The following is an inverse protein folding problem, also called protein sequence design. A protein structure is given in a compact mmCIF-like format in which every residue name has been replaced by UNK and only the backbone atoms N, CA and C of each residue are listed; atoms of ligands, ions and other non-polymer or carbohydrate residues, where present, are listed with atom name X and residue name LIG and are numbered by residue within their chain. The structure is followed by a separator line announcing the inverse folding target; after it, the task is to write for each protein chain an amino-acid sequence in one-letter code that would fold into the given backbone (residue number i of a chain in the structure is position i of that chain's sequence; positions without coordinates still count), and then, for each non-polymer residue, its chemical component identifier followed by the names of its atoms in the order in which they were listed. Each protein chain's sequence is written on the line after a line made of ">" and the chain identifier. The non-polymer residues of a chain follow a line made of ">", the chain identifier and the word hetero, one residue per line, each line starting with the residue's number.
data_IF_724552795846
#
_entry.id   IF_724552795846
#
_cell.length_a   1.000
_cell.length_b   1.000
_cell.length_c   1.000
_cell.angle_alpha   90.00
_cell.angle_beta   90.00
_cell.angle_gamma   90.00
#
_symmetry.space_group_name_H-M   'P 1'
#
loop_
_entity.id
_entity.type
_entity.pdbx_description
1 polymer ?
#
# COMPACT_ATOMS: atom_id res chain seq x y z
N UNK A 1 -0.30 12.60 -43.13
CA UNK A 1 -1.23 12.69 -42.21
C UNK A 1 -1.25 11.21 -41.68
N UNK A 2 -0.96 10.61 -40.21
CA UNK A 2 -1.56 9.51 -39.59
C UNK A 2 -2.51 9.49 -39.15
N UNK A 3 -2.98 8.30 -38.60
CA UNK A 3 -4.37 7.68 -38.08
C UNK A 3 -3.75 6.74 -37.16
N UNK A 4 -3.64 7.12 -35.52
CA UNK A 4 -3.54 6.32 -34.49
C UNK A 4 -4.50 5.86 -33.73
N UNK A 5 -4.92 4.67 -33.48
CA UNK A 5 -5.90 4.30 -32.67
C UNK A 5 -5.59 4.23 -30.72
N UNK A 6 -6.74 4.72 -30.42
CA UNK A 6 -6.62 5.17 -29.14
C UNK A 6 -7.03 4.08 -28.50
N UNK A 7 -6.70 3.67 -27.10
CA UNK A 7 -7.09 2.01 -26.67
C UNK A 7 -8.22 2.65 -26.47
N UNK A 8 -8.93 3.74 -26.08
CA UNK A 8 -10.17 3.96 -25.92
C UNK A 8 -10.92 5.32 -26.19
N UNK A 9 -12.36 5.10 -26.46
CA UNK A 9 -12.50 6.85 -26.64
C UNK A 9 -12.32 7.65 -26.15
N UNK A 10 -11.72 9.27 -26.46
CA UNK A 10 -11.30 9.94 -25.64
C UNK A 10 -12.17 11.65 -26.30
N UNK A 11 -12.05 12.87 -25.52
CA UNK A 11 -12.88 14.08 -25.83
C UNK A 11 -12.07 14.30 -28.00
N UNK A 12 -13.19 15.03 -28.41
CA UNK A 12 -12.77 14.80 -29.49
C UNK A 12 -12.52 16.80 -29.46
N UNK A 13 -10.92 16.51 -30.16
CA UNK A 13 -10.16 17.64 -29.88
C UNK A 13 -8.81 17.56 -28.80
N UNK A 14 -9.29 16.91 -28.04
CA UNK A 14 -8.20 16.62 -26.63
C UNK A 14 -7.04 16.56 -27.94
N UNK A 15 -5.76 16.72 -27.04
CA UNK A 15 -4.19 16.83 -27.92
C UNK A 15 -3.40 16.04 -27.03
N UNK A 16 -2.41 15.29 -27.71
CA UNK A 16 -1.46 14.36 -26.49
C UNK A 16 -0.21 14.69 -27.79
N UNK A 17 1.13 14.49 -27.04
CA UNK A 17 2.14 14.77 -27.38
C UNK A 17 2.72 13.66 -27.66
N UNK A 18 3.36 13.39 -28.90
CA UNK A 18 3.90 12.40 -30.07
C UNK A 18 5.40 12.15 -29.16
N UNK A 19 5.56 10.90 -28.72
CA UNK A 19 7.46 10.78 -28.60
C UNK A 19 7.28 9.58 -29.92
N UNK A 20 8.76 9.52 -30.22
CA UNK A 20 9.11 8.94 -31.11
C UNK A 20 10.54 7.50 -30.72
N UNK A 21 10.31 6.11 -31.21
CA UNK A 21 11.41 5.62 -30.79
C UNK A 21 12.61 5.53 -31.02
N UNK A 22 13.86 5.74 -30.19
CA UNK A 22 15.11 5.26 -31.00
C UNK A 22 15.34 4.42 -31.05
N UNK A 23 15.78 3.81 -32.47
CA UNK A 23 15.57 2.21 -32.42
C UNK A 23 16.92 1.50 -32.19
N UNK A 24 17.91 2.71 -31.63
CA UNK A 24 19.02 2.20 -31.40
C UNK A 24 19.47 1.96 -30.14
N UNK A 25 18.34 2.72 -29.42
CA UNK A 25 18.73 2.60 -28.11
C UNK A 25 17.72 2.14 -27.06
N UNK A 26 16.11 1.69 -27.75
CA UNK A 26 15.18 1.62 -27.29
C UNK A 26 14.46 2.29 -26.18
N UNK A 27 14.67 3.99 -26.37
CA UNK A 27 14.36 4.93 -25.83
C UNK A 27 13.37 5.54 -26.50
N UNK A 28 12.01 6.46 -26.13
CA UNK A 28 10.96 7.32 -26.06
C UNK A 28 11.75 8.56 -25.76
N UNK A 29 11.71 9.69 -27.10
CA UNK A 29 11.97 11.03 -27.36
C UNK A 29 10.60 11.42 -27.53
N UNK A 30 10.33 13.24 -27.01
CA UNK A 30 9.72 14.09 -27.18
C UNK A 30 9.66 14.56 -28.35
N UNK A 31 8.47 14.23 -29.39
CA UNK A 31 9.26 15.18 -30.59
C UNK A 31 8.64 16.47 -30.76
N UNK A 32 7.65 17.17 -29.93
CA UNK A 32 7.08 18.22 -29.73
C UNK A 32 6.10 18.21 -30.85
N UNK A 33 5.53 17.39 -31.48
CA UNK A 33 4.61 17.07 -32.08
C UNK A 33 3.16 16.91 -31.52
N UNK A 34 2.08 17.61 -31.73
CA UNK A 34 0.65 17.08 -31.01
C UNK A 34 0.14 16.72 -32.12
N UNK A 35 -0.68 15.57 -31.46
CA UNK A 35 -1.68 14.42 -31.90
C UNK A 35 -3.08 15.26 -31.59
N UNK A 36 -4.28 15.46 -32.54
CA UNK A 36 -4.91 15.47 -32.14
C UNK A 36 -6.48 14.66 -32.32
N UNK A 37 -7.08 13.95 -30.87
CA UNK A 37 -8.27 13.10 -31.58
C UNK A 37 -9.99 13.36 -32.44
N UNK A 38 -9.39 12.68 -33.77
CA UNK A 38 -10.57 12.78 -34.47
C UNK A 38 -11.89 13.16 -33.91
N UNK A 39 -12.67 13.17 -34.97
CA UNK A 39 -14.43 13.19 -34.72
C UNK A 39 -14.91 12.20 -34.33
N UNK A 40 -14.40 11.16 -34.59
CA UNK A 40 -15.15 9.67 -33.69
C UNK A 40 -14.59 9.84 -32.71
N UNK A 41 -13.41 10.12 -32.18
CA UNK A 41 -13.16 9.92 -30.42
C UNK A 41 -12.16 8.90 -30.41
N UNK A 42 -11.50 7.85 -31.65
CA UNK A 42 -11.19 6.60 -31.63
C UNK A 42 -10.29 6.67 -31.78
N UNK A 43 -9.61 7.71 -32.44
CA UNK A 43 -7.81 7.51 -33.25
C UNK A 43 -7.26 8.97 -33.09
N UNK A 44 -6.31 9.28 -32.86
CA UNK A 44 -5.40 10.84 -33.25
C UNK A 44 -5.11 10.87 -34.57
N UNK A 45 -4.86 11.75 -34.83
CA UNK A 45 -4.25 12.41 -36.00
C UNK A 45 -3.11 13.44 -36.01
N UNK A 46 -1.92 13.26 -36.90
CA UNK A 46 -1.42 14.10 -36.70
C UNK A 46 0.00 13.93 -37.92
N UNK A 47 0.38 15.30 -38.48
CA UNK A 47 1.37 15.16 -39.41
C UNK A 47 2.52 14.74 -39.00
N UNK A 48 3.59 13.99 -39.67
CA UNK A 48 4.59 13.82 -38.97
C UNK A 48 5.51 14.25 -40.33
N UNK A 49 6.66 14.39 -40.22
CA UNK A 49 8.13 14.59 -41.34
C UNK A 49 8.91 13.38 -41.75
N UNK A 50 8.40 12.51 -40.76
CA UNK A 50 9.14 11.05 -40.96
C UNK A 50 8.77 9.39 -40.58
N UNK A 51 9.20 8.79 -41.36
CA UNK A 51 8.74 7.41 -40.73
C UNK A 51 9.58 7.05 -39.77
N UNK A 52 8.88 6.47 -38.63
CA UNK A 52 9.02 5.84 -37.36
C UNK A 52 7.90 5.35 -36.53
N UNK A 53 8.75 4.83 -35.36
CA UNK A 53 7.75 4.23 -34.68
C UNK A 53 7.22 4.95 -33.50
N UNK A 54 5.90 5.52 -33.42
CA UNK A 54 5.88 6.73 -32.60
C UNK A 54 3.90 6.17 -31.42
N UNK A 55 4.31 7.39 -30.03
CA UNK A 55 3.19 6.70 -29.52
C UNK A 55 2.70 8.37 -28.54
N UNK A 56 1.83 8.12 -28.20
CA UNK A 56 1.02 9.18 -27.02
C UNK A 56 1.78 8.54 -25.72
N UNK A 57 1.70 10.29 -25.13
CA UNK A 57 1.88 10.38 -23.51
C UNK A 57 0.63 10.35 -23.18
N UNK A 58 -0.47 9.48 -22.44
CA UNK A 58 -1.58 9.57 -21.84
C UNK A 58 -1.44 9.78 -20.55
N UNK A 59 -1.37 11.21 -20.12
CA UNK A 59 -0.87 10.80 -18.40
C UNK A 59 -1.93 10.41 -17.60
N UNK A 60 -1.75 9.23 -17.24
CA UNK A 60 -2.94 8.64 -16.21
C UNK A 60 -3.46 9.38 -14.79
N UNK A 61 -4.46 10.63 -14.49
CA UNK A 61 -4.00 11.03 -13.26
C UNK A 61 -5.23 9.83 -12.30
N UNK A 62 -4.38 9.93 -11.62
CA UNK A 62 -5.18 9.34 -9.99
C UNK A 62 -5.35 10.25 -9.25
N UNK A 63 -7.17 10.18 -9.08
CA UNK A 63 -7.38 10.62 -7.27
C UNK A 63 -7.36 9.96 -6.86
N UNK A 64 -6.46 9.78 -5.50
CA UNK A 64 -6.41 8.92 -4.56
C UNK A 64 -6.99 9.08 -2.97
N UNK A 65 -7.21 8.91 -2.60
CA UNK A 65 -7.90 8.97 -1.06
C UNK A 65 -7.43 7.75 -0.27
N UNK A 66 -6.83 7.98 0.74
CA UNK A 66 -6.30 6.91 1.68
C UNK A 66 -7.71 6.68 2.84
N UNK A 67 -8.32 6.11 3.18
CA UNK A 67 -8.82 6.07 4.87
C UNK A 67 -8.15 5.82 5.48
N UNK A 68 -9.03 6.21 6.83
CA UNK A 68 -8.49 5.89 8.64
C UNK A 68 -7.88 4.61 8.42
N UNK A 69 -6.47 4.21 8.99
CA UNK A 69 -6.34 3.12 9.54
C UNK A 69 -7.08 2.60 10.35
N UNK A 70 -7.12 1.33 10.96
CA UNK A 70 -8.08 0.40 11.74
C UNK A 70 -6.96 -0.22 12.59
N UNK A 71 -6.80 -0.55 13.34
CA UNK A 71 -5.92 -1.46 14.68
C UNK A 71 -6.46 -2.13 15.18
N UNK A 72 -6.17 -3.54 15.32
CA UNK A 72 -7.02 -4.50 15.91
C UNK A 72 -5.75 -4.93 17.36
N UNK A 73 -5.84 -5.39 18.04
CA UNK A 73 -5.13 -6.36 18.99
C UNK A 73 -5.30 -7.83 18.25
N UNK A 74 -3.77 -8.17 18.17
CA UNK A 74 -4.29 -9.69 17.42
C UNK A 74 -3.59 -10.40 18.70
N UNK A 75 -2.44 -9.86 19.73
CA UNK A 75 -1.79 -11.17 20.67
C UNK A 75 -1.39 -10.12 21.72
N UNK A 76 -1.09 -10.75 22.68
CA UNK A 76 -0.57 -10.15 23.92
C UNK A 76 0.57 -11.86 23.66
N UNK A 77 2.07 -11.01 23.90
CA UNK A 77 3.50 -11.98 24.20
C UNK A 77 3.52 -11.55 25.94
N UNK A 78 3.67 -12.41 26.61
CA UNK A 78 4.31 -12.33 27.63
C UNK A 78 5.03 -13.37 28.33
N UNK A 79 6.45 -12.30 28.42
CA UNK A 79 7.71 -13.39 29.48
C UNK A 79 8.00 -12.74 30.12
N UNK A 80 8.57 -13.89 31.43
CA UNK A 80 8.74 -13.71 32.52
C UNK A 80 10.63 -13.41 33.02
N UNK A 81 11.33 -13.68 31.40
CA UNK A 81 12.37 -13.68 31.32
C UNK A 81 13.46 -14.27 30.02
N UNK A 82 14.15 -13.89 29.72
CA UNK A 82 14.62 -14.29 28.10
C UNK A 82 14.24 -13.43 26.64
N UNK A 83 14.12 -14.81 25.73
CA UNK A 83 13.82 -14.21 24.20
C UNK A 83 12.82 -15.06 23.37
N UNK A 84 11.76 -14.55 22.79
CA UNK A 84 10.86 -15.38 22.54
C UNK A 84 10.84 -14.72 20.89
N UNK A 85 10.40 -15.16 19.90
CA UNK A 85 10.00 -15.58 18.57
C UNK A 85 8.86 -15.78 18.13
N UNK A 86 7.74 -14.86 17.71
CA UNK A 86 6.76 -15.06 16.89
C UNK A 86 6.50 -14.50 15.53
N UNK A 87 5.59 -15.28 14.59
CA UNK A 87 5.59 -15.10 13.14
C UNK A 87 4.20 -14.66 13.15
N UNK A 88 4.20 -13.55 12.17
CA UNK A 88 2.76 -13.10 12.00
C UNK A 88 2.31 -12.94 10.18
N UNK A 89 1.53 -13.47 9.81
CA UNK A 89 0.99 -12.84 8.41
C UNK A 89 0.69 -11.53 8.73
N UNK A 90 1.04 -11.03 7.31
CA UNK A 90 0.20 -9.76 6.88
C UNK A 90 0.17 -9.67 5.31
N UNK A 91 -1.10 -9.43 4.56
CA UNK A 91 -1.80 -9.62 3.31
C UNK A 91 -1.66 -8.32 2.58
N UNK A 92 -1.18 -7.81 2.02
CA UNK A 92 -1.39 -6.99 1.02
C UNK A 92 -2.44 -7.32 -0.57
N UNK A 93 -3.37 -6.88 -0.19
CA UNK A 93 -4.04 -7.29 -1.35
C UNK A 93 -4.92 -5.74 -2.06
N UNK A 94 -5.40 -6.12 -3.57
CA UNK A 94 -5.52 -4.86 -4.64
C UNK A 94 -6.67 -5.59 -5.40
N UNK A 95 -7.84 -4.67 -5.02
CA UNK A 95 -8.66 -5.09 -6.20
C UNK A 95 -8.90 -4.09 -7.32
N UNK A 96 -9.74 -4.22 -8.38
CA UNK A 96 -9.63 -2.99 -9.55
C UNK A 96 -11.25 -3.31 -9.98
N UNK A 97 -12.06 -2.35 -10.10
CA UNK A 97 -13.20 -2.19 -10.57
C UNK A 97 -13.49 -1.04 -12.02
N UNK A 98 -13.62 -2.06 -12.78
CA UNK A 98 -13.80 -1.03 -14.59
C UNK A 98 -14.71 -0.58 -14.64
N UNK A 99 -15.37 0.36 -15.18
CA UNK A 99 -16.53 1.14 -15.63
C UNK A 99 -16.55 1.57 -17.02
N UNK A 100 -17.45 1.01 -17.75
CA UNK A 100 -16.81 2.07 -19.36
C UNK A 100 -16.35 0.71 -20.06
N UNK A 101 -16.12 0.91 -21.46
CA UNK A 101 -15.14 0.05 -22.08
C UNK A 101 -13.75 0.90 -22.22
N UNK A 102 -12.55 -0.16 -21.50
CA UNK A 102 -10.96 0.39 -22.23
C UNK A 102 -10.55 -0.67 -22.10
N UNK A 103 -9.24 -0.60 -23.04
CA UNK A 103 -8.26 -1.68 -23.04
C UNK A 103 -7.42 -2.00 -21.71
N UNK A 104 -7.10 -3.68 -21.99
CA UNK A 104 -6.48 -4.63 -21.10
C UNK A 104 -5.45 -3.56 -20.73
N UNK A 105 -4.39 -2.85 -21.58
CA UNK A 105 -3.12 -2.11 -21.67
C UNK A 105 -3.60 -1.03 -20.66
N UNK A 106 -4.59 -0.06 -20.64
CA UNK A 106 -4.70 0.48 -20.00
C UNK A 106 -4.64 0.25 -18.29
N UNK A 107 -5.70 -0.42 -18.06
CA UNK A 107 -6.23 -1.71 -17.09
C UNK A 107 -4.61 -1.35 -15.67
N UNK A 108 -4.05 -2.06 -16.87
CA UNK A 108 -2.35 -2.55 -16.37
C UNK A 108 -2.01 -1.37 -16.11
N UNK A 109 -1.57 -0.07 -16.82
CA UNK A 109 -1.02 1.04 -16.73
C UNK A 109 -1.52 1.97 -15.04
N UNK A 110 -2.99 1.78 -15.38
CA UNK A 110 -3.60 2.39 -13.99
C UNK A 110 -3.12 1.74 -13.16
N UNK A 111 -3.24 0.30 -13.03
CA UNK A 111 -2.60 -0.77 -12.03
C UNK A 111 -1.45 -0.47 -11.45
N UNK A 112 -0.71 -0.48 -11.99
CA UNK A 112 1.20 -0.45 -11.97
C UNK A 112 1.47 1.04 -10.92
N UNK A 113 0.82 1.92 -11.97
CA UNK A 113 0.28 3.43 -11.24
C UNK A 113 -0.03 3.75 -10.10
N UNK A 114 -1.36 2.68 -9.43
CA UNK A 114 -1.71 3.16 -8.32
C UNK A 114 -1.25 2.17 -7.08
N UNK A 115 -0.50 0.88 -7.68
CA UNK A 115 0.12 -0.05 -6.59
C UNK A 115 1.50 0.74 -6.63
N UNK A 116 2.27 1.52 -7.33
CA UNK A 116 3.34 2.02 -7.35
C UNK A 116 4.33 0.68 -7.13
N UNK A 117 4.37 -0.68 -7.73
CA UNK A 117 5.07 -1.43 -7.22
C UNK A 117 4.75 -2.14 -5.53
N UNK A 118 4.22 -1.92 -4.75
CA UNK A 118 4.00 -2.39 -3.76
C UNK A 118 3.93 -4.05 -3.81
N UNK A 119 4.26 -4.97 -2.70
CA UNK A 119 4.66 -5.85 -2.69
C UNK A 119 3.07 -6.57 -2.10
N UNK A 120 2.48 -6.98 -3.18
CA UNK A 120 1.17 -7.64 -2.73
C UNK A 120 1.34 -9.03 -2.65
N UNK A 121 0.01 -9.51 -1.57
CA UNK A 121 0.16 -10.88 -1.44
C UNK A 121 0.19 -11.20 0.42
N UNK A 122 0.59 -12.64 0.61
CA UNK A 122 1.07 -12.81 2.07
C UNK A 122 2.35 -12.51 2.45
N UNK A 123 2.94 -12.04 3.45
CA UNK A 123 4.51 -12.09 4.08
C UNK A 123 4.33 -12.51 4.97
N UNK A 124 5.44 -13.23 5.92
CA UNK A 124 5.52 -13.19 6.99
C UNK A 124 6.66 -12.23 8.15
N UNK A 125 5.88 -11.47 8.86
CA UNK A 125 7.03 -10.96 9.89
C UNK A 125 7.10 -11.54 11.19
N UNK A 126 8.79 -11.71 11.25
CA UNK A 126 9.19 -12.43 12.30
C UNK A 126 9.42 -11.14 13.13
N UNK A 127 9.30 -11.39 14.28
CA UNK A 127 9.50 -10.49 15.59
C UNK A 127 9.83 -11.01 16.53
N UNK A 128 11.06 -10.49 17.38
CA UNK A 128 11.95 -10.91 18.40
C UNK A 128 11.47 -10.18 19.43
N UNK A 129 10.80 -11.38 20.46
CA UNK A 129 10.43 -10.17 21.69
C UNK A 129 11.47 -10.25 22.52
N UNK A 130 12.19 -9.53 23.50
CA UNK A 130 13.13 -9.45 24.43
C UNK A 130 13.05 -8.65 25.67
N UNK A 131 12.96 -9.82 26.45
CA UNK A 131 12.50 -9.43 28.11
C UNK A 131 12.96 -8.28 28.43
N UNK A 132 12.84 -7.27 28.44
CA UNK A 132 13.36 -5.92 29.08
C UNK A 132 14.29 -6.48 30.24
N UNK A 133 15.27 -4.93 30.52
CA UNK A 133 16.05 -5.17 31.83
C UNK A 133 14.84 -4.32 32.94
N UNK A 134 14.32 -5.22 33.84
CA UNK A 134 13.46 -5.17 34.90
C UNK A 134 13.74 -3.59 35.69
N UNK A 135 13.24 -2.39 35.60
CA UNK A 135 13.51 -1.28 36.59
C UNK A 135 13.76 -1.42 38.00
N UNK A 136 14.45 -0.77 38.22
CA UNK A 136 15.45 -1.11 39.77
C UNK A 136 13.84 -0.63 40.65
N UNK A 137 12.75 -0.28 40.80
CA UNK A 137 11.84 0.40 41.74
C UNK A 137 11.18 -1.13 41.77
N UNK A 138 11.62 -1.86 40.91
CA UNK A 138 10.29 -3.64 41.06
C UNK A 138 11.73 -4.44 41.84
N UNK A 139 12.65 -4.26 42.20
CA UNK A 139 13.75 -4.93 42.69
C UNK A 139 13.97 -4.32 43.85
N UNK A 140 14.11 -5.25 45.27
CA UNK A 140 14.38 -4.88 46.60
C UNK A 140 15.28 -6.29 46.90
N UNK A 141 17.02 -5.98 47.38
CA UNK A 141 17.12 -6.86 47.98
C UNK A 141 18.02 -7.75 46.82
N UNK A 142 17.73 -7.81 45.75
CA UNK A 142 18.06 -8.44 44.51
C UNK A 142 16.81 -9.79 44.52
N UNK A 143 15.76 -9.24 44.82
CA UNK A 143 14.42 -9.94 44.50
C UNK A 143 13.77 -9.24 43.97
N UNK A 144 12.71 -9.58 43.09
CA UNK A 144 11.28 -8.98 42.71
C UNK A 144 10.35 -8.97 43.69
N UNK A 145 9.91 -7.32 44.18
CA UNK A 145 8.90 -7.08 44.47
C UNK A 145 8.07 -5.96 43.67
N UNK A 146 6.42 -6.04 44.31
CA UNK A 146 5.30 -4.96 43.89
C UNK A 146 5.43 -3.72 44.66
N UNK A 147 5.91 -2.68 44.18
CA UNK A 147 5.70 -1.46 45.46
C UNK A 147 4.45 -1.00 45.52
N UNK A 148 3.52 -1.54 44.51
CA UNK A 148 2.04 -1.09 44.79
C UNK A 148 1.54 -1.74 46.46
N UNK A 149 2.12 -3.61 46.27
CA UNK A 149 1.62 -4.22 47.32
C UNK A 149 2.78 -4.98 47.42
N UNK A 150 3.66 -4.43 48.69
CA UNK A 150 5.29 -4.31 49.11
C UNK A 150 4.85 -6.41 49.87
N UNK A 151 3.56 -6.47 50.02
CA UNK A 151 3.57 -8.11 50.85
C UNK A 151 3.17 -9.40 50.18
N UNK A 152 2.59 -8.82 48.75
CA UNK A 152 2.05 -9.71 47.58
C UNK A 152 3.08 -10.63 47.28
N UNK A 153 3.12 -11.66 47.68
CA UNK A 153 4.25 -12.79 46.81
C UNK A 153 3.16 -12.74 44.83
N UNK A 154 4.60 -12.62 44.36
CA UNK A 154 4.40 -12.60 42.49
C UNK A 154 5.81 -12.11 42.14
N UNK A 155 5.78 -12.36 40.55
CA UNK A 155 6.27 -12.29 39.95
C UNK A 155 6.29 -10.82 38.49
N UNK A 156 7.35 -10.28 38.40
CA UNK A 156 6.68 -9.12 37.32
C UNK A 156 7.57 -10.14 35.99
N UNK A 157 6.41 -9.85 34.87
CA UNK A 157 6.57 -10.12 33.77
C UNK A 157 6.58 -9.04 33.05
N UNK A 158 6.29 -9.67 31.51
CA UNK A 158 6.37 -7.76 30.48
C UNK A 158 5.66 -8.62 29.54
N UNK A 159 4.75 -7.41 29.23
CA UNK A 159 3.76 -8.07 27.96
C UNK A 159 3.47 -7.19 26.88
N UNK A 160 4.11 -7.31 26.14
CA UNK A 160 4.27 -6.81 24.26
C UNK A 160 2.11 -7.05 23.87
N UNK A 161 1.94 -5.66 23.56
CA UNK A 161 0.27 -6.23 22.88
C UNK A 161 1.02 -5.80 21.53
N UNK A 162 0.54 -6.64 20.71
CA UNK A 162 0.89 -6.82 18.90
C UNK A 162 -0.46 -6.88 18.61
N UNK A 163 -0.22 -5.50 17.38
CA UNK A 163 -1.60 -5.09 16.41
C UNK A 163 -1.17 -5.26 15.26
N UNK A 164 -2.46 -5.52 14.61
CA UNK A 164 -1.90 -5.50 12.93
C UNK A 164 -3.37 -3.86 12.66
N UNK A 165 -2.20 -2.93 12.17
CA UNK A 165 -2.74 -2.42 11.80
C UNK A 165 -3.50 -2.46 9.85
N UNK A 166 -4.85 -2.13 9.44
CA UNK A 166 -5.23 -2.47 8.15
C UNK A 166 -5.55 -0.67 7.53
N UNK A 167 -5.06 -0.60 5.97
CA UNK A 167 -5.09 0.29 6.00
C UNK A 167 -5.62 0.70 4.49
N UNK A 168 -6.63 0.89 3.94
CA UNK A 168 -7.55 1.02 2.87
C UNK A 168 -7.00 2.72 1.89
N UNK A 169 -6.60 2.02 0.59
CA UNK A 169 -6.06 3.01 -0.22
C UNK A 169 -6.88 2.95 -1.60
N UNK A 170 -7.52 4.11 -2.06
CA UNK A 170 -8.68 4.23 -3.39
C UNK A 170 -8.00 5.32 -4.49
N UNK A 171 -7.56 4.44 -5.39
CA UNK A 171 -7.32 5.68 -6.41
C UNK A 171 -7.96 5.41 -7.10
N UNK A 172 -8.39 5.72 -8.25
CA UNK A 172 -9.42 6.58 -9.23
C UNK A 172 -9.00 7.01 -10.89
N UNK A 173 -8.89 6.33 -11.55
CA UNK A 173 -8.25 6.88 -12.96
C UNK A 173 -9.84 6.90 -13.55
N UNK A 174 -10.19 8.35 -14.11
CA UNK A 174 -11.60 8.45 -15.08
C UNK A 174 -11.21 9.47 -15.96
N UNK A 175 -12.01 9.08 -16.89
CA UNK A 175 -11.83 10.05 -18.29
C UNK A 175 -13.41 9.84 -19.57
N UNK A 176 -13.13 10.29 -20.64
CA UNK A 176 -14.02 10.41 -21.47
C UNK A 176 -15.05 11.36 -21.23
N UNK A 177 -16.16 11.75 -22.20
CA UNK A 177 -17.50 12.85 -22.37
C UNK A 177 -18.93 11.61 -22.52
N UNK A 178 -19.62 11.83 -21.62
CA UNK A 178 -20.86 11.37 -22.11
C UNK A 178 -21.57 11.08 -23.14
N UNK A 179 -21.79 10.10 -23.45
CA UNK A 179 -22.09 8.77 -22.57
C UNK A 179 -21.39 7.58 -22.51
N UNK A 180 -19.99 8.19 -22.93
CA UNK A 180 -18.67 6.96 -23.00
C UNK A 180 -17.59 7.16 -21.92
N UNK A 181 -18.33 7.64 -21.06
CA UNK A 181 -17.63 7.55 -19.34
C UNK A 181 -16.99 6.20 -19.18
N UNK A 182 -15.53 6.47 -18.78
CA UNK A 182 -14.72 5.31 -18.54
C UNK A 182 -14.13 5.51 -17.21
N UNK A 183 -14.09 4.58 -16.01
CA UNK A 183 -13.29 4.86 -15.08
C UNK A 183 -12.74 3.34 -14.55
N UNK A 184 -11.66 3.11 -13.96
CA UNK A 184 -10.87 2.10 -12.83
C UNK A 184 -10.26 2.56 -11.82
N UNK A 185 -11.13 2.34 -11.27
CA UNK A 185 -11.10 2.18 -9.35
C UNK A 185 -9.47 0.93 -8.80
N UNK A 186 -8.47 1.55 -8.10
CA UNK A 186 -8.04 0.26 -8.07
C UNK A 186 -8.07 0.77 -6.76
N UNK A 187 -8.13 -0.43 -5.47
CA UNK A 187 -8.38 -0.70 -4.10
C UNK A 187 -7.14 -1.37 -3.61
N UNK A 188 -6.43 -0.75 -2.82
CA UNK A 188 -5.62 -1.03 -2.09
C UNK A 188 -5.43 -1.41 -0.52
N UNK A 189 -5.26 -2.88 -0.20
CA UNK A 189 -5.41 -2.99 1.65
C UNK A 189 -4.21 -3.62 1.83
N UNK A 190 -3.99 -2.71 2.95
CA UNK A 190 -2.04 -3.25 3.26
C UNK A 190 -2.39 -3.26 4.62
N UNK A 191 -1.67 -4.28 5.22
CA UNK A 191 -1.67 -4.27 6.83
C UNK A 191 -0.25 -4.83 6.78
N UNK A 192 -0.11 -3.76 8.45
CA UNK A 192 1.03 -4.07 8.93
C UNK A 192 0.82 -4.34 10.43
N UNK A 193 2.01 -5.39 10.74
CA UNK A 193 2.03 -5.53 12.31
C UNK A 193 3.56 -5.11 13.12
N UNK A 194 2.67 -4.98 13.88
CA UNK A 194 3.49 -3.51 14.80
C UNK A 194 3.27 -4.41 16.51
N UNK A 195 4.38 -3.68 17.45
CA UNK A 195 4.20 -3.95 18.84
C UNK A 195 3.92 -2.31 18.91
N UNK A 196 2.54 -2.65 20.17
CA UNK A 196 1.89 -0.77 20.63
C UNK A 196 2.96 -0.78 21.39
N UNK A 197 4.21 -0.30 21.76
CA UNK A 197 4.75 0.21 22.60
C UNK A 197 3.83 1.03 23.98
N UNK A 198 2.87 1.70 23.49
CA UNK A 198 1.95 2.69 24.56
C UNK A 198 1.83 1.94 25.85
N UNK A 199 0.80 0.52 25.20
CA UNK A 199 0.07 -0.29 26.06
C UNK A 199 0.91 -1.64 26.56
N UNK A 200 2.05 -1.78 26.19
CA UNK A 200 3.02 -2.69 26.36
C UNK A 200 3.34 -2.46 27.98
N UNK A 201 4.11 -3.49 28.80
CA UNK A 201 4.84 -2.54 30.16
C UNK A 201 4.44 -3.93 30.98
N UNK A 202 5.05 -3.80 32.02
CA UNK A 202 5.11 -5.04 33.19
C UNK A 202 3.75 -5.00 33.77
N UNK A 203 3.46 -6.22 33.86
CA UNK A 203 2.42 -7.03 34.86
C UNK A 203 3.18 -7.86 36.09
N UNK A 204 2.59 -7.59 37.12
CA UNK A 204 2.81 -8.52 38.53
C UNK A 204 1.45 -9.50 38.07
N UNK A 205 2.02 -10.48 38.30
CA UNK A 205 1.31 -11.93 38.32
C UNK A 205 1.69 -12.62 39.40
N UNK A 206 0.52 -12.28 40.36
CA UNK A 206 0.47 -12.49 41.86
C UNK A 206 0.11 -14.41 41.72
N UNK A 207 1.46 -14.67 43.02
CA UNK A 207 1.07 -16.03 43.33
C UNK A 207 0.46 -16.68 44.72
N UNK A 208 -0.77 -17.26 44.30
CA UNK A 208 -1.95 -17.54 45.57
C UNK A 208 -1.10 -18.68 46.54
N UNK A 209 -0.78 -18.03 47.85
CA UNK A 209 -0.27 -18.70 48.61
C UNK A 209 -1.12 -19.25 49.29
N UNK A 210 -1.48 -20.76 48.89
CA UNK A 210 -2.04 -21.37 49.73
C UNK A 210 -3.09 -21.95 49.01
N UNK A 211 -3.66 -23.54 48.55
CA UNK A 211 -3.25 -24.54 49.32
C UNK A 211 -1.92 -25.16 49.21
#
# INVERSE_FOLDING_TARGET
>A
QIKMPLPNRQPVGKTYTLLRLNTTNYTWTNTGITATVDATGTNITAQLSSFSTYATVDDISLTTTTGTPTTQDIENVTLSSGTTTKSYSQTNSSSVTVTGTVSNQWILDVVNTATRNKNLGTTTKQIQFNFPTMPSEYIRNGVQYNPANPNEAGNWTYRWVVTRTTQTTTSTASAGVAPNNYSATVTIIEQTINIDAARSGWVWVKHDQGG
#
